data_IF_434360003263
#
_entry.id   IF_434360003263
#
_cell.length_a   1.000
_cell.length_b   1.000
_cell.length_c   1.000
_cell.angle_alpha   90.00
_cell.angle_beta   90.00
_cell.angle_gamma   90.00
#
_symmetry.space_group_name_H-M   'P 1'
#
loop_
_entity.id
_entity.type
_entity.pdbx_description
1 polymer ?
#
# COMPACT_ATOMS: atom_id res chain seq x y z
N UNK A 1 -12.31 -3.50 0.83
CA UNK A 1 -10.77 -3.44 0.20
C UNK A 1 -9.81 -2.40 0.27
N UNK A 2 -8.36 -2.53 1.20
CA UNK A 2 -7.77 -1.34 0.99
C UNK A 2 -7.20 -1.11 -0.16
N UNK A 3 -6.80 -0.06 -0.54
CA UNK A 3 -5.86 0.32 -2.11
C UNK A 3 -5.42 1.45 -1.69
N UNK A 4 -4.68 1.92 -2.39
CA UNK A 4 -3.81 3.55 -2.38
C UNK A 4 -3.77 4.55 -1.49
N UNK A 5 -5.19 4.64 -1.40
CA UNK A 5 -5.68 6.24 -0.65
C UNK A 5 -6.46 5.63 0.77
N UNK A 6 -6.62 4.53 0.78
CA UNK A 6 -6.76 3.95 2.31
C UNK A 6 -5.32 3.82 3.37
N UNK A 7 -4.59 3.01 2.42
CA UNK A 7 -3.22 3.12 3.21
C UNK A 7 -2.73 4.48 2.89
N UNK A 8 -2.66 5.63 2.12
CA UNK A 8 -2.35 6.59 2.70
C UNK A 8 -2.94 7.15 4.03
N UNK A 9 -4.23 7.58 3.96
CA UNK A 9 -4.94 7.81 4.58
C UNK A 9 -4.73 7.21 6.38
N UNK A 10 -4.45 5.71 6.37
CA UNK A 10 -4.09 5.42 7.20
C UNK A 10 -2.54 5.55 7.90
N UNK A 11 -1.52 5.63 7.14
CA UNK A 11 -0.25 6.27 6.98
C UNK A 11 -0.08 7.76 7.83
N UNK A 12 -1.12 8.46 7.24
CA UNK A 12 -0.98 9.76 7.83
C UNK A 12 -1.65 9.74 9.27
N UNK A 13 -2.96 9.00 9.69
CA UNK A 13 -3.27 9.10 11.46
C UNK A 13 -2.39 8.49 11.83
N UNK A 14 -1.71 7.53 11.32
CA UNK A 14 -0.54 6.30 12.07
C UNK A 14 0.94 7.20 12.69
N UNK A 15 1.33 8.21 11.32
CA UNK A 15 2.09 9.33 11.55
C UNK A 15 1.52 10.62 12.54
N UNK A 16 0.64 10.90 12.50
CA UNK A 16 0.30 11.81 13.35
C UNK A 16 -0.06 11.84 14.91
N UNK A 17 -0.23 10.28 15.18
CA UNK A 17 -0.37 9.40 16.14
C UNK A 17 0.66 9.21 16.73
N UNK A 18 1.52 8.68 16.09
CA UNK A 18 3.26 7.84 16.80
C UNK A 18 4.11 8.98 16.08
N UNK A 19 4.23 9.57 14.99
CA UNK A 19 5.38 9.95 14.89
C UNK A 19 6.21 11.34 15.77
N UNK A 20 7.75 10.67 15.74
CA UNK A 20 8.55 11.67 17.02
C UNK A 20 7.93 11.04 18.43
N UNK A 21 7.06 10.04 18.42
CA UNK A 21 6.97 9.14 20.12
C UNK A 21 7.87 8.36 20.25
N UNK A 22 8.23 8.16 21.44
CA UNK A 22 8.86 7.39 21.69
C UNK A 22 7.90 5.97 22.14
N UNK A 23 8.35 4.69 21.94
CA UNK A 23 7.21 3.66 22.71
C UNK A 23 7.42 3.19 23.64
N UNK A 24 6.17 3.17 24.41
CA UNK A 24 6.64 2.72 25.82
C UNK A 24 6.13 0.87 25.66
N UNK A 25 6.10 0.36 25.23
CA UNK A 25 5.96 -0.93 24.84
C UNK A 25 5.23 -1.41 23.49
N UNK A 26 5.81 -2.49 23.38
CA UNK A 26 5.22 -3.29 22.09
C UNK A 26 5.45 -4.44 22.51
N UNK A 27 3.78 -5.37 21.97
CA UNK A 27 3.88 -6.16 21.52
C UNK A 27 3.06 -6.83 20.14
N UNK A 28 4.18 -7.84 19.52
CA UNK A 28 3.65 -8.55 18.27
C UNK A 28 3.17 -10.07 18.64
N UNK A 29 2.10 -9.89 18.11
CA UNK A 29 1.39 -11.19 18.13
C UNK A 29 0.93 -12.24 16.73
N UNK A 30 2.32 -12.31 16.24
CA UNK A 30 2.97 -13.20 15.50
C UNK A 30 4.32 -13.83 15.92
N UNK A 31 4.36 -15.31 15.50
CA UNK A 31 5.37 -16.14 15.99
C UNK A 31 6.60 -15.31 16.04
N UNK A 32 6.79 -15.13 14.70
CA UNK A 32 8.27 -14.64 14.42
C UNK A 32 8.83 -13.86 15.43
N UNK A 33 8.23 -12.81 15.62
CA UNK A 33 8.34 -11.54 16.85
C UNK A 33 8.01 -11.46 17.88
N UNK A 34 7.48 -12.54 18.43
CA UNK A 34 6.39 -12.93 19.87
C UNK A 34 7.45 -12.38 20.58
N UNK A 35 9.01 -12.07 20.40
CA UNK A 35 9.91 -11.84 21.80
C UNK A 35 10.29 -10.33 21.31
N UNK A 36 9.97 -10.08 20.48
CA UNK A 36 10.27 -8.31 20.08
C UNK A 36 10.05 -7.59 20.71
N UNK A 37 10.94 -6.84 21.42
CA UNK A 37 10.99 -5.99 22.28
C UNK A 37 11.04 -4.16 21.86
N UNK A 38 10.25 -3.58 20.85
CA UNK A 38 10.86 -2.32 20.83
C UNK A 38 10.58 -0.66 22.04
N UNK A 39 10.34 -0.93 23.14
CA UNK A 39 10.47 0.30 24.23
C UNK A 39 11.70 0.88 24.07
N UNK A 40 11.65 1.94 24.03
CA UNK A 40 12.41 3.36 24.04
C UNK A 40 12.69 3.95 22.52
N UNK A 41 12.21 2.58 21.28
CA UNK A 41 12.83 3.11 19.93
C UNK A 41 11.78 3.93 19.69
N UNK A 42 12.30 5.20 18.75
CA UNK A 42 11.17 6.00 18.28
C UNK A 42 11.02 6.02 17.27
N UNK A 43 9.25 6.46 16.75
CA UNK A 43 8.96 6.13 15.51
C UNK A 43 9.16 7.93 14.20
N UNK A 44 10.50 7.78 13.67
CA UNK A 44 10.78 8.20 12.85
C UNK A 44 9.89 9.02 11.75
N UNK A 45 9.03 8.24 11.46
CA UNK A 45 8.40 8.23 10.13
C UNK A 45 6.92 7.19 10.14
N UNK A 46 6.19 7.21 9.71
CA UNK A 46 5.11 6.53 8.93
C UNK A 46 4.98 6.74 7.63
N UNK A 47 5.50 6.05 6.20
CA UNK A 47 4.77 6.49 4.97
C UNK A 47 4.36 5.28 4.44
N UNK A 48 3.23 5.38 3.59
CA UNK A 48 2.48 4.60 2.85
C UNK A 48 3.56 4.24 1.17
N UNK A 49 3.63 3.39 0.51
CA UNK A 49 3.99 2.55 -0.73
C UNK A 49 3.27 1.74 -1.44
N UNK A 50 2.79 2.32 -2.58
CA UNK A 50 1.52 1.29 -2.84
C UNK A 50 0.63 1.12 -1.79
N UNK A 51 0.57 -0.37 -1.64
CA UNK A 51 -0.85 -0.64 -0.81
C UNK A 51 0.20 -1.67 0.79
N UNK A 52 1.56 -0.94 1.16
CA UNK A 52 2.30 -1.17 1.98
C UNK A 52 2.52 0.03 3.03
N UNK A 53 2.70 -0.03 3.87
CA UNK A 53 2.98 0.32 5.35
C UNK A 53 4.09 0.46 5.62
N UNK A 54 4.82 1.51 6.05
CA UNK A 54 6.32 1.45 6.60
C UNK A 54 6.25 1.87 7.82
N UNK A 55 6.57 1.78 8.86
CA UNK A 55 6.97 2.32 10.01
C UNK A 55 8.49 2.38 10.42
N UNK A 56 8.84 3.28 10.52
CA UNK A 56 10.07 3.35 10.62
C UNK A 56 10.96 3.75 12.41
N UNK A 57 11.27 3.29 12.79
CA UNK A 57 11.76 3.40 14.14
C UNK A 57 13.84 3.60 14.15
N UNK A 58 13.86 4.38 15.11
CA UNK A 58 15.38 4.58 15.40
C UNK A 58 15.32 4.36 17.02
N UNK A 59 16.55 3.52 16.89
CA UNK A 59 16.78 2.77 18.60
C UNK A 59 17.09 3.98 18.86
N UNK A 60 17.34 3.55 21.01
CA UNK A 60 17.96 4.79 21.44
C UNK A 60 19.09 4.66 21.18
N UNK A 61 20.15 5.90 21.70
CA UNK A 61 21.18 6.31 21.28
C UNK A 61 22.75 5.03 22.05
N UNK A 62 22.19 4.69 22.79
CA UNK A 62 23.08 3.21 23.54
C UNK A 62 22.62 1.88 23.26
N UNK A 63 22.05 1.92 22.36
CA UNK A 63 21.66 0.56 22.15
C UNK A 63 23.10 -0.29 21.23
N UNK A 64 24.03 -0.16 21.69
CA UNK A 64 24.81 -1.35 21.58
C UNK A 64 25.54 -2.49 22.82
N UNK A 65 24.77 -3.64 21.94
CA UNK A 65 25.07 -4.73 22.12
C UNK A 65 24.23 -5.68 22.55
N UNK A 66 22.83 -5.21 23.18
CA UNK A 66 21.80 -6.91 23.18
C UNK A 66 20.70 -6.97 22.24
N UNK A 67 21.06 -7.96 21.96
CA UNK A 67 19.75 -8.96 21.13
C UNK A 67 20.19 -8.65 19.00
N UNK A 68 21.58 -8.81 19.02
CA UNK A 68 21.65 -8.90 17.56
C UNK A 68 21.62 -10.19 16.91
N UNK A 69 20.96 -10.99 18.20
CA UNK A 69 21.12 -12.75 17.92
C UNK A 69 19.50 -12.88 16.92
N UNK A 70 18.68 -12.59 17.52
CA UNK A 70 17.68 -12.98 17.22
C UNK A 70 16.73 -12.59 15.12
N UNK A 71 17.79 -11.49 15.01
CA UNK A 71 17.48 -11.03 13.39
C UNK A 71 18.48 -11.56 12.76
N UNK A 72 19.79 -12.64 12.74
CA UNK A 72 20.70 -13.18 11.89
C UNK A 72 20.26 -14.00 11.25
N UNK A 73 19.67 -14.97 11.52
CA UNK A 73 18.74 -16.20 11.43
C UNK A 73 18.70 -16.65 10.53
N UNK A 74 17.67 -15.62 9.99
CA UNK A 74 16.68 -15.61 8.49
C UNK A 74 17.33 -15.15 7.52
N UNK A 75 18.72 -14.99 7.18
CA UNK A 75 19.19 -14.86 5.76
C UNK A 75 19.68 -16.21 5.37
N UNK A 76 19.16 -16.59 4.13
CA UNK A 76 20.64 -17.57 3.13
C UNK A 76 21.61 -16.84 2.85
N UNK A 77 22.95 -17.00 3.18
CA UNK A 77 24.20 -16.48 2.18
C UNK A 77 24.27 -16.55 0.60
N UNK A 78 24.29 -15.32 0.11
CA UNK A 78 24.75 -15.11 -1.05
C UNK A 78 25.74 -14.84 -1.27
N UNK A 79 26.95 -15.11 -2.43
CA UNK A 79 28.33 -15.09 -2.50
C UNK A 79 28.52 -13.71 -3.62
N UNK A 80 29.25 -13.00 -3.09
CA UNK A 80 29.98 -12.15 -4.06
C UNK A 80 29.43 -10.55 -3.71
N UNK A 81 30.17 -9.86 -2.86
CA UNK A 81 30.56 -8.44 -2.51
C UNK A 81 31.60 -7.88 -3.32
N UNK A 82 31.44 -7.00 -4.01
CA UNK A 82 32.28 -5.96 -4.38
C UNK A 82 32.63 -4.77 -3.71
N UNK A 83 33.47 -4.68 -2.59
CA UNK A 83 33.97 -3.20 -1.92
C UNK A 83 33.83 -2.20 -3.14
N UNK A 84 33.12 -1.31 -2.94
CA UNK A 84 33.54 0.16 -3.35
C UNK A 84 34.59 1.18 -2.60
N UNK A 85 35.23 1.40 -2.70
CA UNK A 85 36.15 2.62 -2.03
C UNK A 85 35.84 4.13 -1.91
N UNK A 86 37.17 4.41 -0.85
CA UNK A 86 36.73 5.48 0.01
C UNK A 86 36.28 7.05 -0.61
N UNK A 87 35.91 7.34 0.50
CA UNK A 87 36.39 8.96 0.60
C UNK A 87 35.25 10.38 0.41
N UNK A 88 34.22 10.79 0.98
CA UNK A 88 34.39 12.15 0.72
C UNK A 88 34.06 13.12 2.41
N UNK A 89 35.13 13.53 2.99
CA UNK A 89 34.68 14.14 4.37
C UNK A 89 33.95 15.16 4.01
N UNK A 90 33.03 15.25 5.78
CA UNK A 90 32.46 15.99 5.51
C UNK A 90 30.50 16.18 6.26
N UNK A 91 30.82 16.27 6.97
CA UNK A 91 29.87 16.70 8.11
C UNK A 91 29.56 15.95 9.95
N UNK A 92 30.54 16.69 11.05
CA UNK A 92 31.15 16.81 12.30
C UNK A 92 29.88 16.86 12.80
N UNK A 93 28.81 15.95 12.82
CA UNK A 93 27.47 16.15 14.01
C UNK A 93 26.68 15.25 14.29
N UNK A 94 27.35 14.31 13.73
CA UNK A 94 26.35 12.75 13.88
C UNK A 94 26.98 11.65 15.06
N UNK A 95 25.90 11.79 16.14
CA UNK A 95 26.27 11.09 16.92
C UNK A 95 26.31 9.61 16.64
N UNK A 96 26.53 8.45 17.74
CA UNK A 96 27.02 7.26 17.21
C UNK A 96 25.53 7.02 16.13
N UNK A 97 25.66 6.09 15.53
CA UNK A 97 24.72 5.11 14.44
C UNK A 97 23.92 4.69 15.15
N UNK A 98 22.46 4.91 15.13
CA UNK A 98 21.60 4.44 15.39
C UNK A 98 21.03 3.35 15.04
N UNK A 99 20.66 1.78 15.43
CA UNK A 99 19.97 1.26 14.74
C UNK A 99 18.75 1.50 14.13
N UNK A 100 18.45 1.57 13.21
CA UNK A 100 17.19 1.98 12.27
C UNK A 100 16.29 0.17 12.15
N UNK A 101 15.08 0.65 11.93
CA UNK A 101 14.36 -0.73 12.03
C UNK A 101 12.86 0.14 11.73
N UNK A 102 12.02 -0.69 10.57
CA UNK A 102 10.93 -0.43 9.37
C UNK A 102 9.87 -1.57 10.51
N UNK A 103 8.94 -1.42 10.71
CA UNK A 103 7.55 -2.26 10.56
C UNK A 103 6.75 -1.85 9.53
N UNK A 104 6.98 -3.31 8.42
CA UNK A 104 6.36 -3.16 7.13
C UNK A 104 4.81 -4.05 7.55
N UNK A 105 4.05 -3.37 6.82
CA UNK A 105 2.76 -4.79 6.86
C UNK A 105 2.04 -3.76 5.67
N UNK A 106 1.05 -5.37 5.65
CA UNK A 106 -0.38 -4.85 4.24
C UNK A 106 -1.22 -5.44 4.58
N UNK A 107 -2.62 -4.64 4.77
CA UNK A 107 -3.69 -5.06 5.01
C UNK A 107 -4.12 -6.12 4.57
N UNK A 108 -4.12 -6.45 3.02
CA UNK A 108 -4.83 -7.40 2.82
C UNK A 108 -6.38 -6.81 2.67
N UNK A 109 -6.98 -8.28 2.89
CA UNK A 109 -8.90 -8.01 2.86
C UNK A 109 -9.51 -7.24 3.99
N UNK A 110 -8.92 -7.72 5.45
CA UNK A 110 -9.04 -7.52 6.24
C UNK A 110 -8.64 -6.56 7.18
N UNK A 111 -7.60 -6.21 7.03
CA UNK A 111 -6.50 -5.84 8.35
C UNK A 111 -6.68 -4.43 8.02
N UNK A 112 -6.69 -3.74 8.94
CA UNK A 112 -6.21 -2.39 9.83
C UNK A 112 -5.61 -1.79 10.51
N UNK A 113 -5.67 -0.80 10.96
CA UNK A 113 -4.98 -0.34 12.08
C UNK A 113 -5.50 0.84 12.60
N UNK A 114 -5.60 0.98 14.06
CA UNK A 114 -6.57 1.89 14.33
C UNK A 114 -5.75 2.38 15.71
N UNK A 115 -6.66 3.69 15.97
CA UNK A 115 -5.98 4.48 17.31
C UNK A 115 -6.59 4.53 18.50
N UNK A 116 -6.39 4.29 19.21
CA UNK A 116 -6.82 4.58 21.07
C UNK A 116 -6.25 5.45 21.91
N UNK A 117 -7.14 6.28 22.36
CA UNK A 117 -6.52 6.29 23.77
C UNK A 117 -5.61 5.69 25.05
N UNK A 118 -4.93 5.86 25.35
CA UNK A 118 -4.07 4.85 26.23
C UNK A 118 -4.93 4.16 27.23
N UNK A 119 -4.74 3.01 27.07
CA UNK A 119 -5.71 2.07 27.58
C UNK A 119 -7.55 1.88 27.42
N UNK A 120 -7.43 2.45 26.40
CA UNK A 120 -8.58 2.64 25.70
C UNK A 120 -9.26 1.12 25.03
N UNK A 121 -10.79 0.72 25.26
CA UNK A 121 -11.46 -0.31 24.66
C UNK A 121 -11.17 -0.68 23.40
N UNK A 122 -10.71 -1.48 22.75
CA UNK A 122 -10.58 -1.70 21.60
C UNK A 122 -12.10 -2.41 21.27
N UNK A 123 -12.22 -1.96 19.76
CA UNK A 123 -13.43 -1.76 18.79
C UNK A 123 -13.77 -2.99 18.14
N UNK A 124 -12.14 -3.99 17.92
CA UNK A 124 -12.18 -5.41 17.10
C UNK A 124 -11.48 -6.36 18.37
N UNK A 125 -12.97 -7.61 18.15
CA UNK A 125 -11.35 -8.83 18.70
C UNK A 125 -10.18 -8.57 19.19
N UNK A 126 -9.64 -8.73 20.47
CA UNK A 126 -8.31 -8.96 20.69
C UNK A 126 -7.75 -10.10 20.05
N UNK A 127 -8.58 -10.96 19.84
CA UNK A 127 -7.47 -12.00 19.50
C UNK A 127 -7.29 -12.21 17.57
N UNK A 128 -7.55 -10.83 17.28
CA UNK A 128 -7.18 -10.37 15.72
C UNK A 128 -6.30 -9.49 15.38
N UNK A 129 -5.56 -8.79 16.73
CA UNK A 129 -4.49 -8.01 16.74
C UNK A 129 -3.22 -8.65 16.67
N UNK A 130 -2.64 -8.66 15.99
CA UNK A 130 -1.37 -8.57 15.43
C UNK A 130 0.11 -7.95 15.72
N UNK A 131 -0.35 -6.81 16.55
CA UNK A 131 0.77 -5.62 16.62
C UNK A 131 -0.22 -4.49 17.56
N UNK A 132 0.59 -4.15 18.69
CA UNK A 132 0.06 -3.28 19.44
C UNK A 132 1.44 -2.53 19.97
N UNK A 133 1.55 -0.77 19.68
CA UNK A 133 2.53 -0.41 20.25
C UNK A 133 1.64 0.92 20.74
N UNK A 134 2.40 1.01 22.04
CA UNK A 134 1.83 1.99 23.21
C UNK A 134 3.09 3.19 23.21
N UNK A 135 2.39 4.00 23.01
CA UNK A 135 3.06 5.26 23.41
C UNK A 135 2.70 6.23 24.89
N UNK A 136 2.92 7.01 25.54
CA UNK A 136 2.68 8.04 26.33
C UNK A 136 0.90 8.64 26.04
N UNK A 137 0.63 8.82 24.77
CA UNK A 137 -0.47 9.23 24.31
C UNK A 137 -1.04 8.36 23.67
N UNK A 138 -1.02 7.74 23.08
CA UNK A 138 -1.78 6.60 22.12
C UNK A 138 -1.29 4.43 22.51
N UNK A 139 -2.53 4.21 22.14
CA UNK A 139 -2.63 2.98 21.93
C UNK A 139 -2.61 2.81 20.57
N UNK A 140 -1.58 2.18 19.64
CA UNK A 140 -1.84 1.38 18.33
C UNK A 140 -2.03 0.44 18.06
N UNK A 141 -2.90 -0.27 17.43
CA UNK A 141 -3.71 -1.53 17.17
C UNK A 141 -3.96 -2.04 15.98
N UNK A 142 -2.94 -2.89 15.26
CA UNK A 142 -2.53 -3.70 14.01
C UNK A 142 -4.01 -4.80 14.29
N UNK A 143 -5.06 -4.85 12.79
CA UNK A 143 -6.08 -6.05 13.18
C UNK A 143 -5.55 -6.94 12.13
N UNK A 144 -5.41 -7.72 12.12
CA UNK A 144 -5.56 -8.90 11.05
C UNK A 144 -5.12 -8.68 9.81
N UNK A 145 -3.98 -7.92 9.93
CA UNK A 145 -2.53 -7.49 9.40
C UNK A 145 -2.50 -9.22 8.17
N UNK A 146 -2.11 -8.92 7.14
CA UNK A 146 -1.80 -9.79 6.12
C UNK A 146 -0.87 -10.32 5.78
N UNK A 147 0.30 -9.14 6.02
CA UNK A 147 1.96 -9.25 6.30
C UNK A 147 2.12 -8.14 7.32
N UNK A 148 2.69 -8.67 8.32
CA UNK A 148 3.64 -7.93 9.12
C UNK A 148 5.14 -8.50 9.69
N UNK A 149 5.98 -7.82 9.44
CA UNK A 149 7.31 -8.08 9.27
C UNK A 149 8.18 -6.41 10.05
N UNK A 150 9.74 -7.06 11.04
CA UNK A 150 10.04 -5.76 11.28
C UNK A 150 11.28 -5.91 10.47
N UNK A 151 12.07 -5.30 9.70
CA UNK A 151 13.03 -6.04 8.65
C UNK A 151 14.28 -3.97 9.24
N UNK A 152 15.12 -4.69 8.86
CA UNK A 152 16.19 -3.53 8.99
C UNK A 152 15.79 -2.20 8.09
N UNK A 153 15.65 -0.94 8.60
CA UNK A 153 15.39 0.11 7.50
C UNK A 153 15.93 -0.15 6.15
N UNK A 154 17.33 -0.39 5.97
CA UNK A 154 18.16 -0.20 4.68
C UNK A 154 17.72 -1.52 3.77
N UNK A 155 17.20 -2.57 4.53
CA UNK A 155 16.59 -3.44 3.65
C UNK A 155 14.84 -3.51 3.37
N UNK A 156 14.07 -2.17 3.46
CA UNK A 156 13.06 -1.80 3.18
C UNK A 156 12.85 -2.32 1.19
N UNK A 157 13.68 -2.51 0.74
CA UNK A 157 13.89 -2.61 -0.74
C UNK A 157 13.49 -4.19 -1.27
N UNK A 158 13.62 -5.15 0.02
CA UNK A 158 13.37 -6.09 -0.23
C UNK A 158 11.79 -6.28 -0.05
N UNK A 159 11.31 -5.38 0.79
CA UNK A 159 9.66 -5.46 0.78
C UNK A 159 8.86 -4.31 -0.21
N UNK A 160 9.37 -3.81 -1.04
CA UNK A 160 8.62 -2.96 -1.46
C UNK A 160 9.63 -2.59 -2.81
N UNK A 161 10.78 -3.23 -2.65
CA UNK A 161 11.58 -2.41 -4.13
C UNK A 161 11.06 -3.03 -5.89
N UNK A 162 10.02 -4.21 -5.52
CA UNK A 162 9.79 -4.41 -6.30
C UNK A 162 8.61 -3.84 -7.16
N UNK A 163 8.26 -2.76 -6.46
CA UNK A 163 6.65 -2.09 -7.04
C UNK A 163 7.07 -1.25 -8.05
N UNK A 164 6.04 -0.62 -9.17
CA UNK A 164 6.30 0.33 -9.69
C UNK A 164 6.28 1.63 -9.04
N UNK A 165 6.41 2.87 -10.20
CA UNK A 165 6.45 4.10 -9.62
C UNK A 165 4.68 4.09 -8.86
N UNK A 166 4.70 4.98 -7.43
CA UNK A 166 3.56 4.89 -6.58
C UNK A 166 2.54 5.95 -7.06
N UNK A 167 1.55 5.70 -7.60
CA UNK A 167 0.77 6.88 -7.73
C UNK A 167 0.40 7.89 -7.18
N UNK A 168 0.56 7.79 -5.69
CA UNK A 168 0.30 8.80 -4.71
C UNK A 168 1.74 9.03 -3.57
N UNK A 169 3.05 8.47 -4.53
CA UNK A 169 4.39 8.72 -3.63
C UNK A 169 4.67 9.23 -4.72
N UNK A 170 6.07 10.28 -3.62
CA UNK A 170 6.86 11.66 -4.38
C UNK A 170 7.67 10.95 -5.66
N UNK A 171 7.35 9.58 -6.30
CA UNK A 171 8.42 8.98 -6.59
C UNK A 171 7.17 8.77 -8.03
N UNK A 172 6.45 9.28 -8.26
CA UNK A 172 5.27 9.11 -9.32
C UNK A 172 5.99 9.76 -10.34
N UNK A 173 6.27 8.48 -10.92
CA UNK A 173 6.86 8.98 -12.87
C UNK A 173 6.09 8.14 -13.67
N UNK A 174 5.20 8.96 -14.51
CA UNK A 174 4.05 8.14 -15.25
C UNK A 174 4.74 7.58 -16.74
N UNK A 175 6.09 8.15 -16.76
CA UNK A 175 6.48 7.41 -18.33
C UNK A 175 6.78 6.29 -18.22
N UNK A 176 7.75 6.27 -16.95
CA UNK A 176 7.93 4.83 -16.69
C UNK A 176 7.21 3.59 -16.60
N UNK A 177 6.12 4.34 -15.73
CA UNK A 177 4.71 3.45 -15.51
C UNK A 177 4.05 3.22 -17.04
N UNK A 178 3.75 4.01 -17.92
CA UNK A 178 3.46 3.73 -19.73
C UNK A 178 4.64 3.02 -19.77
N UNK A 179 6.11 2.95 -19.92
CA UNK A 179 6.93 2.21 -20.46
C UNK A 179 6.84 0.61 -19.95
N UNK A 180 6.18 0.25 -18.58
CA UNK A 180 6.41 -1.41 -18.03
C UNK A 180 4.83 -1.59 -18.47
N UNK A 181 3.79 -0.67 -18.81
CA UNK A 181 2.23 -1.23 -19.29
C UNK A 181 3.03 -1.90 -20.61
N UNK A 182 3.46 -0.79 -21.74
CA UNK A 182 3.37 -1.30 -23.12
C UNK A 182 4.65 -2.29 -23.05
N UNK A 183 5.57 -2.66 -22.18
CA UNK A 183 6.32 -3.68 -22.39
C UNK A 183 5.49 -5.09 -22.61
N UNK A 184 4.36 -5.41 -22.08
CA UNK A 184 3.40 -6.56 -22.04
C UNK A 184 1.70 -6.06 -23.05
N UNK A 185 2.28 -5.71 -24.22
CA UNK A 185 1.23 -4.73 -25.03
C UNK A 185 -0.37 -5.54 -25.24
N UNK A 186 -0.35 -7.32 -24.86
CA UNK A 186 -1.37 -8.31 -25.78
C UNK A 186 -1.90 -8.46 -23.85
N UNK A 187 -1.43 -7.86 -22.66
CA UNK A 187 -2.33 -7.94 -21.55
C UNK A 187 -3.32 -7.56 -21.15
N UNK A 188 -4.33 -7.95 -20.85
CA UNK A 188 -6.13 -7.53 -20.73
C UNK A 188 -5.47 -6.15 -19.24
N UNK A 189 -5.95 -5.05 -19.76
CA UNK A 189 -5.35 -3.54 -19.71
C UNK A 189 -5.59 -3.55 -17.68
N UNK A 190 -7.25 -4.50 -17.70
CA UNK A 190 -7.32 -4.52 -16.16
C UNK A 190 -6.70 -5.89 -15.15
N UNK A 191 -5.99 -6.59 -15.81
CA UNK A 191 -4.68 -7.32 -15.23
C UNK A 191 -3.65 -6.16 -14.83
N UNK A 192 -3.22 -5.83 -15.90
CA UNK A 192 -1.96 -4.88 -16.58
C UNK A 192 -1.81 -3.42 -15.15
N UNK A 193 -3.06 -3.31 -14.98
CA UNK A 193 -3.56 -2.43 -13.89
C UNK A 193 -3.02 -2.39 -12.60
N UNK A 194 -3.51 -4.05 -12.57
CA UNK A 194 -3.49 -4.42 -11.01
C UNK A 194 -1.99 -5.25 -10.60
N UNK A 195 -0.97 -5.12 -11.87
CA UNK A 195 0.43 -5.86 -11.20
C UNK A 195 0.81 -4.00 -10.57
N UNK A 196 1.28 -4.44 -9.51
CA UNK A 196 2.01 -3.39 -8.55
C UNK A 196 3.15 -3.30 -8.67
N UNK A 197 4.06 -4.07 -9.92
CA UNK A 197 5.20 -3.76 -10.52
C UNK A 197 5.60 -3.22 -11.56
N UNK A 198 3.97 -2.87 -12.67
CA UNK A 198 4.10 -1.78 -13.46
C UNK A 198 3.56 -0.12 -13.00
N UNK A 199 2.46 -0.43 -12.06
CA UNK A 199 2.30 0.48 -11.12
C UNK A 199 1.77 0.52 -9.44
N UNK A 200 2.00 0.97 -8.88
CA UNK A 200 1.95 1.18 -7.51
C UNK A 200 0.36 1.49 -6.83
N UNK A 201 -0.77 1.01 -6.16
CA UNK A 201 -1.64 1.75 -5.40
C UNK A 201 -3.13 1.65 -5.93
N UNK A 202 -3.26 1.22 -7.38
CA UNK A 202 -4.35 0.68 -7.95
C UNK A 202 -4.62 -0.93 -7.38
N UNK A 203 -6.02 -0.68 -6.69
CA UNK A 203 -6.38 -1.60 -6.79
C UNK A 203 -8.00 -2.05 -7.56
N UNK A 204 -8.76 -2.68 -6.91
CA UNK A 204 -9.76 -3.42 -8.17
C UNK A 204 -10.78 -2.51 -7.84
N UNK A 205 -11.18 -1.37 -7.04
CA UNK A 205 -12.29 -0.48 -7.35
C UNK A 205 -11.77 0.77 -8.27
N UNK A 206 -10.50 1.07 -8.64
CA UNK A 206 -9.88 2.11 -9.13
C UNK A 206 -9.62 1.36 -10.58
N UNK A 207 -9.23 0.01 -10.83
CA UNK A 207 -9.09 -0.58 -11.91
C UNK A 207 -10.28 -0.53 -13.03
N UNK A 208 -11.49 -0.87 -12.02
CA UNK A 208 -12.77 -0.85 -13.06
C UNK A 208 -13.32 0.47 -13.30
N UNK A 209 -12.84 0.81 -12.20
CA UNK A 209 -13.51 2.60 -12.43
C UNK A 209 -12.70 3.66 -13.43
N UNK A 210 -11.13 3.57 -13.64
CA UNK A 210 -10.76 4.07 -14.83
C UNK A 210 -10.82 3.44 -15.76
N UNK A 211 -10.63 2.15 -15.97
CA UNK A 211 -11.46 1.39 -17.30
C UNK A 211 -13.12 2.02 -17.71
N UNK A 212 -13.56 2.32 -17.14
CA UNK A 212 -15.01 2.66 -17.36
C UNK A 212 -15.10 4.24 -17.52
N UNK A 213 -14.01 5.11 -17.33
CA UNK A 213 -13.83 6.38 -17.54
C UNK A 213 -13.16 6.96 -18.78
N UNK A 214 -12.13 6.19 -18.67
CA UNK A 214 -11.96 5.74 -20.45
C UNK A 214 -12.31 4.90 -21.25
N UNK A 215 -13.65 4.28 -21.29
CA UNK A 215 -14.42 4.03 -22.27
C UNK A 215 -13.84 2.43 -22.86
N UNK A 216 -12.88 1.82 -21.89
CA UNK A 216 -12.34 0.99 -22.15
C UNK A 216 -12.79 -0.36 -21.56
N UNK A 217 -13.20 -1.26 -22.24
CA UNK A 217 -13.34 -3.15 -21.58
C UNK A 217 -11.99 -3.54 -20.72
N UNK A 218 -12.40 -3.36 -19.62
CA UNK A 218 -11.40 -4.05 -18.58
C UNK A 218 -9.97 -5.17 -19.70
N UNK A 219 -10.86 -6.16 -20.26
CA UNK A 219 -9.98 -7.20 -21.10
C UNK A 219 -9.44 -6.92 -22.22
N UNK A 220 -9.43 -5.80 -22.89
CA UNK A 220 -9.16 -5.04 -23.99
C UNK A 220 -7.67 -5.44 -23.89
N UNK A 221 -6.67 -5.47 -24.90
CA UNK A 221 -5.17 -5.27 -24.50
C UNK A 221 -4.96 -3.90 -24.11
N UNK A 222 -3.71 -3.94 -23.93
CA UNK A 222 -2.91 -2.67 -23.34
C UNK A 222 -2.95 -1.98 -24.58
N UNK A 223 -2.49 -2.68 -25.58
CA UNK A 223 -2.13 -2.10 -26.93
C UNK A 223 -3.56 -1.49 -27.86
N UNK A 224 -4.75 -1.44 -27.22
CA UNK A 224 -5.75 -1.17 -27.70
C UNK A 224 -6.69 0.08 -27.12
N UNK A 225 -5.69 0.11 -25.76
CA UNK A 225 -6.60 1.56 -25.24
C UNK A 225 -5.53 3.01 -26.28
N UNK A 226 -6.71 3.33 -26.37
CA UNK A 226 -6.32 4.41 -27.34
C UNK A 226 -5.73 5.74 -26.54
N UNK A 227 -5.62 5.72 -25.00
CA UNK A 227 -5.07 6.94 -24.27
C UNK A 227 -4.84 6.27 -23.21
N UNK A 228 -3.82 5.56 -23.19
CA UNK A 228 -3.21 4.69 -22.20
C UNK A 228 -2.84 6.08 -20.80
N UNK A 229 -1.93 7.33 -21.78
CA UNK A 229 -1.22 8.23 -20.81
C UNK A 229 -2.87 8.79 -19.79
N UNK A 230 -3.64 9.30 -20.54
CA UNK A 230 -5.26 9.89 -19.85
C UNK A 230 -5.92 9.15 -18.93
N UNK A 231 -5.81 7.20 -19.39
CA UNK A 231 -6.23 6.65 -17.99
C UNK A 231 -5.36 6.85 -17.03
N UNK A 232 -3.64 6.57 -16.80
CA UNK A 232 -2.81 6.80 -15.44
C UNK A 232 -3.44 8.12 -14.62
N UNK A 233 -3.63 9.36 -15.30
CA UNK A 233 -3.97 10.67 -14.82
C UNK A 233 -5.22 10.66 -14.24
N UNK A 234 -6.49 9.99 -15.11
CA UNK A 234 -7.35 10.12 -14.48
C UNK A 234 -7.66 8.44 -13.12
N UNK A 235 -6.97 7.83 -12.88
CA UNK A 235 -6.58 6.60 -12.38
C UNK A 235 -5.82 7.37 -10.68
N UNK A 236 -4.87 8.56 -10.88
CA UNK A 236 -4.42 9.07 -9.88
C UNK A 236 -5.40 10.09 -9.49
N UNK A 237 -5.97 11.07 -10.20
CA UNK A 237 -6.46 12.42 -9.81
C UNK A 237 -8.08 11.41 -8.75
N UNK A 238 -8.54 10.34 -9.66
CA UNK A 238 -9.44 9.46 -8.45
C UNK A 238 -8.89 8.92 -6.95
N UNK A 239 -7.55 8.80 -6.86
CA UNK A 239 -6.88 8.04 -5.90
C UNK A 239 -7.14 9.46 -5.01
N UNK A 240 -6.11 10.62 -5.47
CA UNK A 240 -6.15 11.97 -4.78
C UNK A 240 -7.37 12.57 -4.02
N UNK A 241 -8.33 12.54 -4.72
CA UNK A 241 -9.88 12.74 -4.64
C UNK A 241 -10.19 11.87 -3.39
N UNK A 242 -9.90 11.08 -2.71
CA UNK A 242 -9.64 10.11 -2.00
C UNK A 242 -8.78 10.21 -0.84
N UNK A 243 -8.23 10.79 -0.63
CA UNK A 243 -7.20 11.06 0.43
C UNK A 243 -7.64 12.07 1.11
N UNK A 244 -8.82 12.66 1.70
CA UNK A 244 -9.87 13.28 2.43
C UNK A 244 -10.67 12.44 3.67
N UNK A 245 -11.16 12.75 4.54
CA UNK A 245 -12.08 12.47 4.97
C UNK A 245 -13.73 12.19 4.38
N UNK A 246 -14.12 11.00 4.28
CA UNK A 246 -15.17 10.65 4.11
C UNK A 246 -15.28 9.54 3.68
N UNK A 247 -16.55 8.77 2.68
CA UNK A 247 -16.95 7.83 2.38
C UNK A 247 -15.92 7.30 0.66
N UNK A 248 -15.32 6.54 0.29
CA UNK A 248 -14.72 6.66 -1.05
C UNK A 248 -16.01 6.44 -1.94
N UNK A 249 -14.90 8.01 -2.96
CA UNK A 249 -16.18 8.05 -4.20
C UNK A 249 -15.30 8.29 -5.75
N UNK A 250 -15.92 8.17 -6.73
CA UNK A 250 -15.53 7.68 -8.20
C UNK A 250 -16.01 8.84 -8.49
N UNK A 251 -17.08 9.04 -8.60
CA UNK A 251 -18.34 10.21 -9.13
C UNK A 251 -18.08 11.58 -9.05
N UNK A 252 -16.90 12.24 -8.43
CA UNK A 252 -16.12 13.21 -8.22
C UNK A 252 -16.82 13.98 -7.02
N UNK A 253 -17.10 15.51 -6.62
CA UNK A 253 -17.55 15.92 -5.62
C UNK A 253 -18.81 16.66 -5.82
N UNK A 254 -19.43 16.35 -7.14
CA UNK A 254 -20.53 17.31 -7.72
C UNK A 254 -21.42 15.87 -7.40
N UNK A 255 -21.62 14.65 -7.47
CA UNK A 255 -22.24 13.71 -7.28
C UNK A 255 -23.29 13.90 -5.95
N UNK A 256 -24.57 13.96 -6.38
CA UNK A 256 -25.62 13.78 -5.07
C UNK A 256 -25.41 12.59 -3.58
N UNK A 257 -24.70 11.60 -4.14
CA UNK A 257 -24.52 10.62 -3.31
C UNK A 257 -22.80 10.31 -3.85
N UNK A 258 -21.88 9.55 -2.19
CA UNK A 258 -20.68 9.03 -2.73
C UNK A 258 -21.20 7.95 -3.43
N UNK A 259 -20.45 7.04 -4.53
CA UNK A 259 -20.60 6.05 -5.02
C UNK A 259 -19.23 5.70 -6.52
N UNK A 260 -19.47 4.96 -6.77
CA UNK A 260 -18.52 4.39 -7.69
C UNK A 260 -19.92 4.49 -9.04
N UNK A 261 -18.74 4.35 -10.16
CA UNK A 261 -19.95 4.27 -11.79
C UNK A 261 -20.10 2.62 -12.12
N UNK A 262 -19.46 2.26 -11.75
CA UNK A 262 -19.40 0.60 -12.01
C UNK A 262 -19.19 -0.42 -10.79
N UNK A 263 -18.12 0.17 -10.40
CA UNK A 263 -17.78 -1.46 -9.34
C UNK A 263 -18.88 -1.55 -7.97
N UNK A 264 -19.28 -2.68 -7.89
CA UNK A 264 -20.20 -3.32 -7.50
C UNK A 264 -21.57 -3.08 -7.84
N UNK A 265 -21.72 -2.56 -8.81
CA UNK A 265 -23.46 -1.92 -9.47
C UNK A 265 -24.21 -3.42 -10.31
N UNK A 266 -23.78 -4.11 -9.97
CA UNK A 266 -24.08 -5.30 -11.06
C UNK A 266 -25.42 -5.33 -10.99
N UNK A 267 -26.47 -5.07 -11.84
CA UNK A 267 -27.53 -5.41 -12.45
C UNK A 267 -27.83 -3.88 -12.59
N UNK A 268 -27.39 -2.94 -11.90
CA UNK A 268 -28.10 -1.30 -11.55
C UNK A 268 -27.44 -0.63 -13.08
N UNK A 269 -28.62 -0.02 -13.10
CA UNK A 269 -28.82 0.88 -14.55
C UNK A 269 -27.19 2.14 -14.67
N UNK A 270 -26.14 1.71 -15.57
CA UNK A 270 -25.40 2.18 -16.06
C UNK A 270 -25.64 4.04 -15.50
N UNK A 271 -24.69 4.71 -14.92
CA UNK A 271 -25.25 6.00 -14.77
C UNK A 271 -25.30 6.95 -16.07
N UNK A 272 -24.26 6.57 -16.86
CA UNK A 272 -23.69 7.14 -18.34
C UNK A 272 -25.16 7.04 -19.37
N UNK A 273 -25.71 5.52 -19.36
CA UNK A 273 -26.33 5.86 -20.77
C UNK A 273 -27.21 4.62 -20.84
N UNK A 274 -27.31 4.07 -19.10
CA UNK A 274 -28.66 3.38 -18.50
C UNK A 274 -28.79 1.73 -18.34
N UNK A 275 -27.85 1.12 -19.26
CA UNK A 275 -27.65 -0.43 -19.68
C UNK A 275 -27.21 -0.69 -18.46
N UNK A 276 -27.72 -1.70 -17.84
CA UNK A 276 -27.15 -2.95 -16.62
C UNK A 276 -25.47 -2.79 -16.48
N UNK A 277 -25.18 -2.77 -15.94
CA UNK A 277 -23.56 -3.23 -14.96
C UNK A 277 -23.59 -4.67 -15.38
N UNK A 278 -23.06 -4.98 -15.92
CA UNK A 278 -21.99 -6.62 -16.19
C UNK A 278 -20.89 -6.75 -14.89
N UNK A 279 -20.96 -8.02 -14.77
CA UNK A 279 -19.72 -8.32 -14.02
C UNK A 279 -19.03 -9.52 -14.33
N UNK A 280 -17.99 -9.91 -14.18
CA UNK A 280 -17.12 -11.24 -14.82
C UNK A 280 -16.29 -11.08 -14.26
N UNK A 281 -15.13 -12.34 -14.38
CA UNK A 281 -14.05 -12.40 -13.92
C UNK A 281 -13.11 -11.98 -15.05
N UNK A 282 -12.02 -12.11 -14.19
CA UNK A 282 -10.26 -11.25 -15.00
C UNK A 282 -9.45 -11.50 -13.95
N UNK A 283 -8.08 -11.94 -14.62
CA UNK A 283 -6.95 -12.69 -13.75
C UNK A 283 -6.38 -12.67 -15.01
N UNK A 284 -5.29 -13.00 -14.54
CA UNK A 284 -3.69 -13.07 -15.65
C UNK A 284 -3.75 -15.02 -15.90
N UNK A 285 -2.88 -15.03 -17.00
CA UNK A 285 -3.77 -16.58 -17.53
C UNK A 285 -3.00 -17.80 -17.01
N UNK A 286 -2.85 -17.74 -16.13
CA UNK A 286 -2.45 -18.72 -14.66
C UNK A 286 -4.00 -18.93 -13.92
N UNK A 287 -5.14 -18.29 -14.48
CA UNK A 287 -6.09 -18.44 -13.46
C UNK A 287 -6.49 -18.24 -11.84
N UNK A 288 -5.17 -18.66 -11.69
CA UNK A 288 -5.70 -18.41 -9.82
C UNK A 288 -5.48 -17.20 -8.81
N UNK A 289 -5.21 -16.15 -9.79
CA UNK A 289 -6.15 -14.92 -8.94
C UNK A 289 -6.89 -14.08 -9.79
N UNK A 290 -7.88 -14.86 -10.52
CA UNK A 290 -9.31 -14.34 -11.16
C UNK A 290 -10.06 -13.28 -10.35
N UNK A 291 -10.51 -12.18 -10.27
CA UNK A 291 -11.05 -11.46 -9.64
C UNK A 291 -12.48 -10.58 -10.42
N UNK A 292 -13.36 -10.21 -9.74
CA UNK A 292 -14.50 -9.71 -10.29
C UNK A 292 -14.14 -8.33 -11.03
N UNK A 293 -14.62 -8.40 -12.07
CA UNK A 293 -14.83 -6.73 -12.81
C UNK A 293 -15.84 -6.43 -13.02
N UNK A 294 -16.42 -4.97 -13.18
CA UNK A 294 -17.26 -4.38 -13.03
C UNK A 294 -17.53 -3.55 -14.49
N UNK A 295 -18.21 -3.89 -15.57
CA UNK A 295 -18.20 -2.78 -16.53
C UNK A 295 -20.02 -2.61 -17.06
N UNK A 296 -19.95 -1.72 -17.91
CA UNK A 296 -21.09 -1.54 -18.86
C UNK A 296 -20.67 -1.64 -20.28
N UNK A 297 -21.16 -2.59 -21.04
CA UNK A 297 -21.11 -3.24 -22.29
C UNK A 297 -21.29 -2.10 -23.50
N UNK A 298 -22.23 -1.50 -23.42
CA UNK A 298 -22.13 -0.05 -24.47
C UNK A 298 -20.81 0.68 -23.84
N UNK A 299 -21.01 1.52 -22.99
CA UNK A 299 -19.64 2.34 -22.71
C UNK A 299 -18.41 1.74 -23.01
N UNK A 300 -18.32 0.57 -22.76
CA UNK A 300 -16.83 0.00 -22.59
C UNK A 300 -17.31 -1.33 -23.37
N UNK A 301 -17.44 -1.16 -25.15
CA UNK A 301 -17.58 -1.90 -26.23
C UNK A 301 -16.19 -2.81 -25.98
N UNK A 302 -16.67 -4.30 -25.71
CA UNK A 302 -15.51 -5.56 -25.97
C UNK A 302 -14.98 -5.10 -27.45
N UNK A 303 -13.41 -5.95 -27.73
CA UNK A 303 -13.12 -5.90 -29.19
C UNK A 303 -13.76 -7.04 -29.89
#
# INVERSE_FOLDING_TARGET
MPEGDSIWRAAAELHKALGGQTLVSSDFRVPRFATLNLAGWTVSGVVPRGKHLLMRLLGPAEAGTADAGALQEAAPAMPGSVRAGPDTPGSTDAGPPRRALTIHSHLKMEGNWQVYAPGGRWRKPGHTARCVLRTATADVVGFSLGILEVIPTPDEARAVGHLGPDLLGPDWDAEEALRRLRAAPDTPIGVALLDQRNLAGIGNIYRCEACFLAGVHPAAPVSAVPDLAGMLEEAKILLEANLGHGPRTTRGPRALRPGYWVYRREHKPCLRCGTPIRRDLLGPASGLEDRDIYFCQDCQPGL
#
